data_IF_105412365791
#
_entry.id   IF_105412365791
#
_cell.length_a   1.000
_cell.length_b   1.000
_cell.length_c   1.000
_cell.angle_alpha   90.00
_cell.angle_beta   90.00
_cell.angle_gamma   90.00
#
_symmetry.space_group_name_H-M   'P 1'
#
loop_
_entity.id
_entity.type
_entity.pdbx_description
1 polymer ?
#
# COMPACT_ATOMS: atom_id res chain seq x y z
N UNK A 1 4.19 16.07 -7.76
CA UNK A 1 3.27 15.64 -6.37
C UNK A 1 1.63 14.84 -7.66
N UNK A 2 1.13 15.27 -8.47
CA UNK A 2 0.19 14.21 -8.99
C UNK A 2 0.31 13.11 -9.53
N UNK A 3 1.53 13.06 -10.24
CA UNK A 3 2.27 12.13 -11.02
C UNK A 3 3.24 11.20 -9.93
N UNK A 4 3.64 11.86 -9.03
CA UNK A 4 4.03 10.84 -7.87
C UNK A 4 2.59 10.44 -7.04
N UNK A 5 2.06 10.54 -6.77
CA UNK A 5 1.40 10.01 -6.02
C UNK A 5 0.68 9.28 -6.80
N UNK A 6 -0.09 9.25 -8.45
CA UNK A 6 -0.17 8.25 -9.25
C UNK A 6 0.13 6.85 -9.07
N UNK A 7 1.88 7.11 -8.56
CA UNK A 7 2.48 5.54 -8.61
C UNK A 7 1.91 4.81 -7.49
N UNK A 8 1.78 5.70 -6.16
CA UNK A 8 1.34 4.86 -4.70
C UNK A 8 -0.02 4.32 -5.13
N UNK A 9 -1.36 4.70 -6.08
CA UNK A 9 -2.21 4.41 -6.08
C UNK A 9 -2.54 3.49 -7.12
N UNK A 10 -1.76 3.57 -8.31
CA UNK A 10 -1.92 2.39 -8.90
C UNK A 10 -1.01 1.25 -8.67
N UNK A 11 0.27 1.34 -7.76
CA UNK A 11 0.49 0.33 -7.30
C UNK A 11 -0.60 -0.76 -6.31
N UNK A 12 -1.15 0.54 -5.35
CA UNK A 12 -1.93 -0.38 -4.22
C UNK A 12 -3.21 -0.96 -4.87
N UNK A 13 -3.79 -0.24 -6.30
CA UNK A 13 -4.64 -0.93 -6.97
C UNK A 13 -4.48 -2.09 -7.87
N UNK A 14 -3.40 -2.74 -7.94
CA UNK A 14 -2.69 -3.85 -7.82
C UNK A 14 -2.30 -4.91 -7.10
N UNK A 15 -2.56 -4.40 -5.85
CA UNK A 15 -1.57 -5.38 -4.72
C UNK A 15 -3.45 -5.39 -4.16
N UNK A 16 -4.43 -4.56 -4.05
CA UNK A 16 -5.74 -5.22 -3.77
C UNK A 16 -6.41 -5.90 -4.64
N UNK A 17 -6.30 -6.11 -6.20
CA UNK A 17 -6.76 -6.88 -6.99
C UNK A 17 -7.25 -8.47 -6.09
N UNK A 18 -8.21 -8.70 -6.82
CA UNK A 18 -8.38 -9.98 -6.45
C UNK A 18 -7.83 -11.39 -6.95
N UNK A 19 -7.14 -10.73 -8.47
CA UNK A 19 -6.29 -11.92 -9.02
C UNK A 19 -4.81 -10.62 -9.49
N UNK A 20 -3.31 -10.85 -9.42
CA UNK A 20 -2.58 -10.90 -9.07
C UNK A 20 -1.58 -11.45 -9.76
N UNK A 21 -1.25 -11.16 -10.99
CA UNK A 21 -0.50 -11.90 -12.25
C UNK A 21 1.01 -11.42 -11.74
N UNK A 22 2.24 -12.01 -11.41
CA UNK A 22 3.52 -12.08 -11.32
C UNK A 22 3.89 -10.87 -12.27
N UNK A 23 3.56 -10.50 -13.42
CA UNK A 23 4.17 -9.70 -14.23
C UNK A 23 3.84 -8.06 -12.94
N UNK A 24 2.24 -8.49 -12.63
CA UNK A 24 1.72 -6.69 -12.23
C UNK A 24 2.63 -6.93 -10.85
N UNK A 25 3.41 -7.82 -10.18
CA UNK A 25 3.77 -7.79 -8.91
C UNK A 25 5.30 -6.81 -9.40
N UNK A 26 6.23 -6.93 -10.09
CA UNK A 26 7.19 -6.38 -10.56
C UNK A 26 6.65 -4.77 -11.05
N UNK A 27 5.32 -4.81 -11.89
CA UNK A 27 4.98 -3.54 -11.87
C UNK A 27 4.99 -2.32 -10.55
N UNK A 28 4.09 -3.18 -10.02
CA UNK A 28 4.00 -2.60 -8.37
C UNK A 28 5.22 -2.37 -7.98
N UNK A 29 5.47 -2.92 -7.58
CA UNK A 29 7.52 -2.98 -6.87
C UNK A 29 8.11 -1.75 -7.49
N UNK A 30 8.38 -2.08 -8.75
CA UNK A 30 8.72 -0.61 -9.77
C UNK A 30 8.25 0.80 -9.57
N UNK A 31 6.82 0.76 -9.06
CA UNK A 31 6.31 1.73 -8.86
C UNK A 31 6.47 2.43 -7.73
N UNK A 32 6.13 1.39 -6.29
CA UNK A 32 6.70 1.66 -5.20
C UNK A 32 7.80 2.11 -4.98
N UNK A 33 9.33 1.14 -5.69
CA UNK A 33 9.98 1.83 -5.33
C UNK A 33 10.66 3.00 -5.88
N UNK A 34 10.06 3.57 -7.21
CA UNK A 34 10.31 4.78 -8.02
C UNK A 34 9.38 6.30 -6.89
N UNK A 35 8.16 5.74 -6.17
CA UNK A 35 7.59 6.40 -5.19
C UNK A 35 8.64 6.52 -4.14
N UNK A 36 9.38 5.70 -3.42
CA UNK A 36 9.94 5.80 -2.42
C UNK A 36 11.25 6.85 -2.75
N UNK A 37 12.11 6.57 -3.66
CA UNK A 37 13.47 7.46 -3.93
C UNK A 37 13.14 8.67 -4.19
N UNK A 38 11.78 9.25 -5.03
CA UNK A 38 11.76 10.73 -4.90
C UNK A 38 10.89 11.31 -4.13
N UNK A 39 10.56 10.69 -2.71
CA UNK A 39 9.83 11.03 -1.53
C UNK A 39 10.47 12.39 -1.15
N UNK A 40 11.49 11.97 -0.92
CA UNK A 40 12.54 13.09 0.04
C UNK A 40 13.27 13.90 -0.79
N UNK A 41 12.74 13.99 -2.08
CA UNK A 41 13.36 15.31 -2.85
C UNK A 41 11.56 16.19 -3.23
N UNK A 42 10.40 15.87 -2.97
CA UNK A 42 9.27 16.02 -3.14
C UNK A 42 8.94 16.63 -1.82
N UNK A 43 8.92 15.70 -0.53
CA UNK A 43 8.23 16.53 0.42
C UNK A 43 8.77 16.64 1.64
N UNK A 44 10.19 16.41 1.91
CA UNK A 44 11.55 16.74 2.79
C UNK A 44 11.70 15.24 3.29
N UNK A 45 12.99 14.92 3.66
CA UNK A 45 13.59 14.07 4.25
C UNK A 45 12.77 13.00 5.66
N UNK A 46 12.47 14.59 6.17
CA UNK A 46 11.46 13.64 7.49
C UNK A 46 10.32 12.81 6.63
N UNK A 47 9.73 12.36 5.67
CA UNK A 47 8.94 11.65 4.57
C UNK A 47 9.34 10.35 5.11
N UNK A 48 10.58 9.70 5.47
CA UNK A 48 10.92 8.60 5.61
C UNK A 48 10.96 7.83 6.54
N UNK A 49 8.94 8.14 7.10
CA UNK A 49 8.82 7.21 8.20
C UNK A 49 9.17 5.67 7.94
N UNK A 50 8.85 4.75 9.31
CA UNK A 50 8.49 3.17 9.21
C UNK A 50 7.35 3.17 7.91
N UNK A 51 6.53 3.66 7.75
CA UNK A 51 5.49 3.48 6.76
C UNK A 51 5.38 3.64 5.25
N UNK A 52 6.72 4.82 5.28
CA UNK A 52 7.00 4.74 3.98
C UNK A 52 8.38 3.78 3.57
N UNK A 53 9.20 3.65 4.50
CA UNK A 53 9.81 2.00 4.11
C UNK A 53 9.40 1.09 4.17
N UNK A 54 8.17 0.45 4.77
CA UNK A 54 7.07 -0.25 4.32
C UNK A 54 6.80 -0.69 3.23
N UNK A 55 6.62 0.52 2.44
CA UNK A 55 6.30 0.40 0.70
C UNK A 55 7.16 0.00 0.20
N UNK A 56 8.79 -0.87 0.74
CA UNK A 56 9.38 -1.51 -0.57
C UNK A 56 9.09 -2.59 -0.09
N UNK A 57 8.75 -2.98 1.42
CA UNK A 57 8.87 -4.36 1.18
C UNK A 57 7.18 -5.23 1.04
N UNK A 58 6.45 -4.38 0.77
CA UNK A 58 4.33 -4.79 0.60
C UNK A 58 4.35 -5.87 -0.35
N UNK A 59 5.33 -5.64 -1.47
CA UNK A 59 5.30 -6.26 -2.83
C UNK A 59 5.55 -7.89 -2.51
N UNK A 60 6.50 -8.10 -1.82
CA UNK A 60 6.95 -9.21 -1.09
C UNK A 60 5.95 -10.40 0.01
N UNK A 61 4.98 -9.47 0.80
CA UNK A 61 4.19 -9.91 1.71
C UNK A 61 3.06 -10.29 1.00
N UNK A 62 3.09 -9.79 -0.26
CA UNK A 62 1.51 -10.09 -1.16
C UNK A 62 2.16 -10.99 -1.48
N UNK A 63 3.45 -11.60 -2.43
CA UNK A 63 3.69 -12.54 -2.81
C UNK A 63 3.69 -13.92 -1.74
N UNK A 64 3.85 -13.71 -0.64
CA UNK A 64 4.04 -14.85 0.22
C UNK A 64 2.48 -14.81 0.88
N UNK A 65 1.74 -13.72 1.01
CA UNK A 65 0.18 -13.71 1.74
C UNK A 65 -0.79 -13.92 0.71
N UNK A 66 -0.63 -13.40 -0.13
CA UNK A 66 -1.40 -13.26 -1.13
C UNK A 66 -2.04 -11.48 -1.56
N UNK A 67 -3.19 -11.12 -1.69
CA UNK A 67 -3.78 -9.84 -1.86
C UNK A 67 -3.92 -9.37 -0.43
N UNK A 68 -3.77 -7.83 -0.86
CA UNK A 68 -3.54 -7.37 0.72
C UNK A 68 -4.41 -6.82 1.26
N UNK A 69 -6.47 -7.08 0.98
CA UNK A 69 -7.01 -7.40 1.41
C UNK A 69 -7.11 -8.24 2.50
N UNK A 70 -6.70 -9.60 2.06
CA UNK A 70 -6.75 -10.80 3.11
C UNK A 70 -5.88 -10.48 4.83
N UNK A 71 -5.08 -9.74 4.50
CA UNK A 71 -4.80 -9.38 5.92
C UNK A 71 -4.70 -8.08 6.24
N UNK A 72 -5.35 -7.45 5.73
CA UNK A 72 -5.21 -6.01 6.26
C UNK A 72 -6.19 -5.69 7.34
N UNK A 73 -6.18 -4.69 8.00
CA UNK A 73 -6.74 -3.81 9.08
C UNK A 73 -8.09 -3.61 8.55
N UNK A 74 -8.21 -3.40 7.71
CA UNK A 74 -9.59 -2.94 7.35
C UNK A 74 -11.00 -3.31 7.32
N UNK A 75 -11.00 -4.39 8.10
CA UNK A 75 -12.33 -5.21 8.18
C UNK A 75 -12.19 -4.95 9.64
N UNK A 76 -11.58 -5.41 10.69
CA UNK A 76 -11.23 -5.42 12.33
C UNK A 76 -12.09 -3.69 12.10
N UNK A 77 -11.09 -2.30 11.26
CA UNK A 77 -11.70 -0.90 11.07
C UNK A 77 -13.47 -0.52 11.46
N UNK A 78 -13.78 -1.04 10.08
CA UNK A 78 -15.01 -1.21 10.29
C UNK A 78 -15.46 -2.28 11.09
N UNK A 79 -15.44 -3.14 11.34
CA UNK A 79 -16.53 -3.74 12.51
C UNK A 79 -16.51 -2.83 13.47
N UNK A 80 -15.02 -2.46 14.15
CA UNK A 80 -14.70 -1.09 15.27
C UNK A 80 -15.99 -0.12 15.21
N UNK A 81 -15.82 0.05 13.69
CA UNK A 81 -16.47 1.05 13.78
C UNK A 81 -18.13 1.19 13.71
N UNK A 82 -18.90 -0.41 13.43
CA UNK A 82 -20.32 -0.87 13.62
C UNK A 82 -20.41 -1.01 14.95
N UNK A 83 -19.50 -1.57 15.89
CA UNK A 83 -19.76 -1.94 16.91
C UNK A 83 -19.81 -0.32 17.61
N UNK A 84 -19.13 0.70 17.67
CA UNK A 84 -19.00 2.07 18.22
C UNK A 84 -20.32 2.83 18.38
N UNK A 85 -21.23 2.02 17.09
CA UNK A 85 -22.74 2.75 16.76
C UNK A 85 -23.51 2.18 17.74
N UNK A 86 -23.64 0.96 17.57
CA UNK A 86 -24.57 0.05 18.29
C UNK A 86 -24.69 0.19 19.42
N UNK A 87 -23.77 -0.04 20.40
CA UNK A 87 -23.68 0.82 22.43
C UNK A 87 -23.70 2.24 22.30
N UNK A 88 -24.82 2.98 21.87
CA UNK A 88 -24.92 4.53 22.62
C UNK A 88 -25.81 4.09 23.70
#
# INVERSE_FOLDING_TARGET
>A
YSRHLSLLVCAMHILLSDKILVSELDIAYRMLSKFYQNAGYLYNDSIYTINMHSLQHIVAFVELWGPLWSYSMFGFENLNGYLGKMYH
#
